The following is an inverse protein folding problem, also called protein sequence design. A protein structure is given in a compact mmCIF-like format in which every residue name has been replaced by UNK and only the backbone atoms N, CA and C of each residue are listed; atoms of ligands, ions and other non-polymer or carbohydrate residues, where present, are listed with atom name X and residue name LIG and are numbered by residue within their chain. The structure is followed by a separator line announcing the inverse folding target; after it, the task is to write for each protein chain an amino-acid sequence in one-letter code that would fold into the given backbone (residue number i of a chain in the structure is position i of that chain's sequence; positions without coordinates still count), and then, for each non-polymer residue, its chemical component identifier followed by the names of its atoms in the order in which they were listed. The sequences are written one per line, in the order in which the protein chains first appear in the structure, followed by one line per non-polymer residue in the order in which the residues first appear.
data_IF_877214300873
#
_entry.id   IF_877214300873
#
_cell.length_a   1.000
_cell.length_b   1.000
_cell.length_c   1.000
_cell.angle_alpha   90.00
_cell.angle_beta   90.00
_cell.angle_gamma   90.00
#
_symmetry.space_group_name_H-M   'P 1'
#
loop_
_entity.id
_entity.type
_entity.pdbx_description
1 polymer ?
#
# COMPACT_ATOMS: atom_id res chain seq x y z
N UNK A 1 -25.97 -2.48 -20.87
CA UNK A 1 -24.43 -2.35 -21.07
C UNK A 1 -24.43 -3.66 -20.49
N UNK A 2 -24.30 -4.72 -21.35
CA UNK A 2 -24.34 -6.13 -20.58
C UNK A 2 -22.96 -7.04 -19.98
N UNK A 3 -22.24 -6.13 -19.56
CA UNK A 3 -20.77 -6.14 -18.65
C UNK A 3 -21.46 -5.25 -16.94
N UNK A 4 -22.33 -4.52 -16.87
CA UNK A 4 -23.16 -3.97 -15.76
C UNK A 4 -23.76 -5.17 -15.04
N UNK A 5 -24.69 -6.02 -16.15
CA UNK A 5 -25.47 -7.07 -15.65
C UNK A 5 -25.15 -8.10 -15.65
N UNK A 6 -23.63 -8.72 -15.72
CA UNK A 6 -22.93 -9.66 -15.99
C UNK A 6 -22.36 -9.27 -14.66
N UNK A 7 -21.58 -8.06 -13.91
CA UNK A 7 -20.98 -7.90 -13.19
C UNK A 7 -21.86 -8.01 -11.35
N UNK A 8 -23.18 -7.30 -11.44
CA UNK A 8 -24.55 -7.35 -10.72
C UNK A 8 -25.12 -8.48 -10.29
N UNK A 9 -24.99 -9.49 -11.34
CA UNK A 9 -25.39 -11.04 -11.05
C UNK A 9 -24.49 -11.85 -10.50
N UNK A 10 -22.77 -11.40 -11.11
CA UNK A 10 -21.90 -12.09 -9.86
C UNK A 10 -21.55 -11.70 -8.35
N UNK A 11 -22.12 -10.48 -8.45
CA UNK A 11 -22.41 -9.90 -7.03
C UNK A 11 -23.63 -10.26 -6.00
N UNK A 12 -24.41 -10.08 -6.86
CA UNK A 12 -25.71 -10.35 -5.78
C UNK A 12 -26.72 -12.06 -6.92
N UNK A 13 -25.64 -13.12 -6.40
CA UNK A 13 -26.49 -14.38 -6.84
C UNK A 13 -27.74 -15.04 -6.56
N UNK A 14 -28.70 -15.08 -7.32
CA UNK A 14 -29.77 -15.24 -7.02
C UNK A 14 -30.64 -13.77 -7.09
N UNK A 15 -30.36 -12.97 -7.52
CA UNK A 15 -31.03 -11.57 -7.70
C UNK A 15 -32.14 -11.78 -8.53
N UNK A 16 -33.46 -11.69 -8.23
CA UNK A 16 -34.30 -11.13 -9.76
C UNK A 16 -34.73 -9.57 -10.15
N UNK A 17 -34.30 -9.71 -11.32
CA UNK A 17 -34.11 -8.63 -11.93
C UNK A 17 -32.66 -7.97 -12.69
N UNK A 18 -33.27 -6.85 -13.25
CA UNK A 18 -31.76 -6.68 -13.99
C UNK A 18 -31.31 -5.44 -13.30
N UNK A 19 -29.83 -4.78 -13.01
CA UNK A 19 -28.87 -4.04 -12.79
C UNK A 19 -29.43 -2.54 -13.56
N UNK A 20 -30.03 -2.93 -14.99
CA UNK A 20 -30.80 -1.54 -15.38
C UNK A 20 -32.48 -1.23 -15.28
N UNK A 21 -32.93 -1.85 -14.58
CA UNK A 21 -34.00 -1.16 -13.75
C UNK A 21 -34.00 -0.80 -12.26
N UNK A 22 -32.50 -0.86 -11.71
CA UNK A 22 -32.43 -0.07 -10.61
C UNK A 22 -32.66 1.22 -10.39
N UNK A 23 -32.74 2.12 -9.77
CA UNK A 23 -32.67 3.72 -9.73
C UNK A 23 -30.80 3.46 -8.94
N UNK A 24 -30.40 4.87 -9.60
CA UNK A 24 -28.98 5.00 -8.65
C UNK A 24 -29.18 4.68 -6.85
N UNK A 25 -28.08 4.48 -6.12
CA UNK A 25 -28.05 4.48 -4.45
C UNK A 25 -28.16 5.94 -4.18
N UNK A 26 -29.25 6.05 -3.83
CA UNK A 26 -29.19 7.41 -2.86
C UNK A 26 -27.80 7.28 -1.45
N UNK A 27 -26.88 8.44 -2.16
CA UNK A 27 -25.82 8.16 -1.20
C UNK A 27 -25.92 9.34 0.14
N UNK A 28 -25.81 9.00 1.18
CA UNK A 28 -25.94 9.55 2.34
C UNK A 28 -25.13 10.75 2.68
N UNK A 29 -25.35 12.08 2.98
CA UNK A 29 -24.59 13.32 3.17
C UNK A 29 -23.43 12.76 4.29
N UNK A 30 -23.94 11.99 5.38
CA UNK A 30 -22.87 11.87 6.38
C UNK A 30 -21.59 11.27 5.68
N UNK A 31 -21.34 10.59 5.13
CA UNK A 31 -20.32 9.61 3.68
C UNK A 31 -19.54 10.50 3.47
N UNK A 32 -19.83 12.68 3.50
CA UNK A 32 -18.66 12.94 3.10
C UNK A 32 -18.29 13.57 4.48
N UNK A 33 -16.84 13.68 3.86
CA UNK A 33 -15.79 14.26 5.03
C UNK A 33 -14.92 14.93 4.44
N UNK A 34 -14.91 16.27 4.38
CA UNK A 34 -13.83 16.98 3.72
C UNK A 34 -12.69 17.03 4.18
N UNK A 35 -12.61 16.58 5.69
CA UNK A 35 -11.60 16.86 6.45
C UNK A 35 -10.37 15.41 6.04
N UNK A 36 -11.39 14.68 6.22
CA UNK A 36 -10.57 13.08 5.89
C UNK A 36 -10.01 13.32 4.02
N UNK A 37 -10.69 14.15 3.22
CA UNK A 37 -10.32 14.20 1.82
C UNK A 37 -9.31 14.75 1.70
N UNK A 38 -9.15 16.08 2.31
CA UNK A 38 -7.79 16.82 2.23
C UNK A 38 -7.00 16.03 3.10
N UNK A 39 -6.94 15.35 3.95
CA UNK A 39 -6.24 14.27 4.54
C UNK A 39 -5.31 13.33 3.44
N UNK A 40 -6.39 12.91 2.99
CA UNK A 40 -5.91 11.85 1.83
C UNK A 40 -5.37 12.29 0.38
N UNK A 41 -5.78 13.81 0.26
CA UNK A 41 -5.04 14.01 -0.97
C UNK A 41 -3.15 14.08 -0.77
N UNK A 42 -2.81 14.82 0.80
CA UNK A 42 -1.58 14.98 1.01
C UNK A 42 -1.28 13.66 1.24
N UNK A 43 -1.26 12.51 1.02
CA UNK A 43 -1.22 11.18 1.51
C UNK A 43 -0.58 10.61 0.21
N UNK A 44 -1.55 11.08 -0.78
CA UNK A 44 -1.72 11.02 -2.88
C UNK A 44 -1.11 11.52 -3.17
N UNK A 45 -0.40 12.50 -2.73
CA UNK A 45 0.68 13.71 -3.14
C UNK A 45 2.23 12.77 -2.55
N UNK A 46 2.09 12.45 -1.60
CA UNK A 46 3.23 11.92 -1.60
C UNK A 46 4.01 10.50 -2.17
N UNK A 47 2.67 9.20 -2.18
CA UNK A 47 2.16 8.16 -3.14
C UNK A 47 2.86 8.24 -3.98
N UNK A 48 2.41 9.62 -4.92
CA UNK A 48 2.51 10.31 -6.59
C UNK A 48 4.30 9.95 -6.39
N UNK A 49 5.49 11.07 -5.53
CA UNK A 49 6.51 10.64 -5.97
C UNK A 49 7.43 9.94 -5.30
N UNK A 50 6.67 8.94 -4.46
CA UNK A 50 7.76 7.59 -4.02
C UNK A 50 7.31 6.48 -5.46
N UNK A 51 6.19 6.85 -6.12
CA UNK A 51 6.20 6.22 -7.40
C UNK A 51 6.86 6.62 -8.32
N UNK A 52 7.28 7.96 -8.68
CA UNK A 52 7.86 8.60 -9.76
C UNK A 52 9.50 7.86 -9.44
N UNK A 53 9.74 7.57 -7.84
CA UNK A 53 11.58 7.75 -7.56
C UNK A 53 11.29 6.35 -8.32
N UNK A 54 10.63 5.43 -8.01
CA UNK A 54 10.46 3.97 -8.08
C UNK A 54 10.39 3.32 -9.76
N UNK A 55 9.51 4.30 -10.37
CA UNK A 55 9.70 4.25 -11.84
C UNK A 55 11.13 4.16 -12.38
N UNK A 56 11.89 5.34 -12.25
CA UNK A 56 13.32 5.45 -12.41
C UNK A 56 14.36 4.31 -12.29
N UNK A 57 13.69 3.57 -11.24
CA UNK A 57 14.70 2.61 -10.36
C UNK A 57 14.48 1.14 -10.77
N UNK A 58 13.24 1.15 -12.26
CA UNK A 58 12.85 0.34 -12.88
C UNK A 58 13.06 0.35 -14.20
N UNK A 59 13.24 1.44 -14.78
CA UNK A 59 13.79 1.76 -16.07
C UNK A 59 14.96 1.40 -15.76
N UNK A 60 15.89 1.81 -14.95
CA UNK A 60 17.09 1.21 -14.57
C UNK A 60 17.67 -0.22 -14.25
N UNK A 61 16.48 -0.87 -14.18
CA UNK A 61 16.06 -2.25 -13.81
C UNK A 61 16.66 -2.47 -12.77
N UNK A 62 16.99 -1.96 -11.44
CA UNK A 62 17.48 -1.98 -10.47
C UNK A 62 16.25 -2.69 -10.01
N UNK A 63 15.07 -2.49 -9.33
CA UNK A 63 14.02 -3.60 -9.01
C UNK A 63 12.95 -4.26 -10.27
N UNK A 64 12.08 -5.08 -9.68
CA UNK A 64 11.27 -5.70 -10.87
C UNK A 64 10.10 -5.08 -10.04
N UNK A 65 9.92 -5.00 -9.03
CA UNK A 65 8.78 -4.77 -8.10
C UNK A 65 8.81 -3.71 -7.30
N UNK A 66 7.73 -2.60 -6.92
CA UNK A 66 7.49 -1.72 -5.91
C UNK A 66 7.77 -2.75 -4.33
N UNK A 67 7.69 -3.71 -4.22
CA UNK A 67 7.92 -4.63 -3.27
C UNK A 67 9.40 -4.59 -3.04
N UNK A 68 10.43 -4.88 -4.10
CA UNK A 68 11.90 -4.71 -4.03
C UNK A 68 12.34 -3.30 -3.03
N UNK A 69 11.59 -2.22 -3.26
CA UNK A 69 12.40 -1.45 -2.40
C UNK A 69 11.97 -0.98 -0.68
N UNK A 70 12.92 -0.44 0.09
CA UNK A 70 12.40 0.50 1.08
C UNK A 70 13.03 2.11 0.99
N UNK A 71 12.45 3.07 0.01
CA UNK A 71 12.65 4.48 0.07
C UNK A 71 12.65 5.22 1.50
N UNK A 72 13.58 6.03 1.50
CA UNK A 72 13.60 6.77 2.67
C UNK A 72 12.78 8.40 2.04
N UNK A 73 12.00 8.66 2.41
CA UNK A 73 10.95 9.98 1.95
C UNK A 73 11.11 11.24 2.96
N UNK A 74 11.45 11.81 2.70
CA UNK A 74 11.76 13.33 3.33
C UNK A 74 10.57 14.26 2.97
N UNK A 75 10.17 14.74 3.98
CA UNK A 75 9.24 15.88 4.21
C UNK A 75 9.49 17.12 5.25
N UNK A 76 9.40 18.13 4.22
CA UNK A 76 9.96 19.35 4.83
C UNK A 76 8.48 20.13 5.90
N UNK A 77 7.55 19.76 4.98
CA UNK A 77 6.04 20.51 5.83
C UNK A 77 5.64 19.54 6.80
N UNK A 78 5.76 20.44 8.58
CA UNK A 78 5.10 19.63 9.48
C UNK A 78 3.41 18.95 9.14
N UNK A 79 3.06 20.24 8.35
CA UNK A 79 1.43 19.55 8.07
C UNK A 79 1.08 18.35 7.34
N UNK A 80 1.78 17.85 6.15
CA UNK A 80 1.77 16.60 5.74
C UNK A 80 2.22 15.78 6.05
N UNK A 81 3.37 15.75 7.38
CA UNK A 81 4.04 14.93 7.94
C UNK A 81 2.83 14.32 8.61
N UNK A 82 2.02 15.47 9.53
CA UNK A 82 0.98 14.87 10.61
C UNK A 82 0.09 14.03 9.82
N UNK A 83 -0.38 14.54 8.55
CA UNK A 83 -1.22 13.86 7.50
C UNK A 83 -1.29 12.54 7.73
N UNK A 84 0.24 12.41 7.55
CA UNK A 84 0.76 10.77 7.52
C UNK A 84 0.60 10.15 8.76
N UNK A 85 0.61 10.82 10.12
CA UNK A 85 0.32 10.05 11.38
C UNK A 85 -0.42 9.02 11.17
N UNK A 86 -0.61 8.04 12.06
CA UNK A 86 -1.41 6.80 12.10
C UNK A 86 -1.62 6.36 10.57
N UNK A 87 -1.12 6.21 8.93
CA UNK A 87 -0.83 5.37 8.32
C UNK A 87 0.35 5.07 7.79
N UNK A 88 0.38 3.87 7.94
CA UNK A 88 1.47 2.78 7.02
C UNK A 88 1.98 3.45 5.41
N UNK A 89 2.97 4.20 5.50
CA UNK A 89 3.02 4.51 4.12
C UNK A 89 3.74 3.44 3.24
N UNK A 90 4.34 2.21 3.52
CA UNK A 90 4.53 1.59 2.97
C UNK A 90 3.90 0.90 2.64
N UNK A 91 2.57 0.27 2.99
CA UNK A 91 1.33 -0.35 2.81
C UNK A 91 0.84 0.49 1.59
N UNK A 92 0.73 1.96 1.57
CA UNK A 92 0.01 2.88 0.74
C UNK A 92 1.01 2.92 -0.62
N UNK A 93 2.25 2.82 -0.43
CA UNK A 93 2.81 2.68 -1.58
C UNK A 93 3.45 1.37 -2.35
N UNK A 94 3.18 0.09 -1.78
CA UNK A 94 3.13 -1.14 -2.12
C UNK A 94 4.89 -1.42 -2.14
N UNK A 95 5.31 -0.91 -0.78
CA UNK A 95 6.88 -1.50 -0.99
C UNK A 95 7.38 -1.69 0.26
N UNK A 96 8.09 -2.73 0.48
CA UNK A 96 8.43 -3.66 1.19
C UNK A 96 8.94 -2.85 3.19
N UNK A 97 9.19 -1.94 2.99
CA UNK A 97 9.16 -0.51 4.00
C UNK A 97 9.64 0.62 3.50
N UNK A 98 9.29 1.35 4.61
CA UNK A 98 9.61 3.14 4.03
C UNK A 98 10.34 3.88 5.21
N UNK A 99 10.74 4.56 5.35
CA UNK A 99 11.53 5.19 6.30
C UNK A 99 11.07 7.13 6.11
N UNK A 100 10.35 7.65 6.94
CA UNK A 100 9.89 8.78 7.17
C UNK A 100 11.22 9.90 7.49
N UNK A 101 11.44 10.94 6.80
CA UNK A 101 12.31 11.60 7.51
C UNK A 101 12.26 13.03 7.43
N UNK A 102 12.13 13.86 8.14
CA UNK A 102 12.19 15.61 8.37
C UNK A 102 13.00 16.14 7.46
N UNK A 103 12.56 17.37 6.77
CA UNK A 103 13.02 18.19 5.96
C UNK A 103 13.23 18.05 4.11
N UNK A 104 13.92 18.84 3.69
CA UNK A 104 14.14 18.53 1.96
C UNK A 104 15.18 17.57 1.30
N UNK A 105 15.74 16.80 2.36
CA UNK A 105 16.58 15.72 1.96
C UNK A 105 17.86 15.86 0.91
N UNK A 106 18.21 15.30 0.28
CA UNK A 106 19.70 15.61 -0.06
C UNK A 106 19.51 16.15 -1.60
N UNK A 107 20.44 16.71 -1.98
CA UNK A 107 20.11 16.82 -3.64
C UNK A 107 19.61 16.06 -4.63
N UNK A 108 20.12 14.89 -4.67
CA UNK A 108 20.27 13.57 -5.56
C UNK A 108 18.84 13.30 -5.09
N UNK A 109 18.02 13.37 -4.41
CA UNK A 109 16.19 12.92 -3.95
C UNK A 109 15.87 13.30 -4.75
N UNK A 110 15.44 12.26 -5.73
CA UNK A 110 14.01 12.32 -6.59
C UNK A 110 12.82 13.37 -5.89
N UNK A 111 12.31 14.53 -7.20
CA UNK A 111 11.25 15.32 -6.40
C UNK A 111 10.10 15.33 -7.76
N UNK A 112 9.17 15.84 -7.51
CA UNK A 112 7.67 15.85 -8.20
C UNK A 112 7.98 17.79 -8.23
N UNK A 113 7.56 18.64 -9.36
CA UNK A 113 7.99 19.87 -9.35
C UNK A 113 6.02 20.43 -9.23
N UNK A 114 5.38 19.88 -9.22
CA UNK A 114 3.78 19.91 -8.39
C UNK A 114 3.70 19.64 -7.08
N UNK A 115 4.19 18.87 -6.49
CA UNK A 115 4.40 18.35 -5.32
C UNK A 115 5.84 18.92 -3.97
N UNK A 116 5.52 20.17 -4.13
CA UNK A 116 6.65 20.84 -3.01
C UNK A 116 6.56 20.32 -1.84
N UNK A 117 8.00 20.58 -1.39
CA UNK A 117 8.79 20.01 0.10
C UNK A 117 8.72 18.27 0.48
N UNK A 118 8.64 17.50 -0.64
CA UNK A 118 8.79 16.24 -0.47
C UNK A 118 9.32 15.76 -1.61
N UNK A 119 10.99 15.02 -1.20
CA UNK A 119 11.16 14.38 -2.14
C UNK A 119 11.54 12.96 -1.44
N UNK A 120 12.15 11.94 -2.35
CA UNK A 120 12.24 10.23 -2.25
C UNK A 120 13.71 9.82 -2.77
N UNK A 121 14.35 9.14 -1.55
CA UNK A 121 15.56 8.45 -1.86
C UNK A 121 15.27 7.14 -2.01
N UNK A 122 15.40 6.78 -3.16
CA UNK A 122 15.35 5.50 -3.69
C UNK A 122 16.53 4.33 -2.64
N UNK A 123 15.51 3.14 -2.25
CA UNK A 123 16.88 2.26 -2.14
C UNK A 123 16.23 0.87 -1.95
N UNK A 124 16.93 -0.29 -2.39
CA UNK A 124 16.47 -1.63 -2.50
C UNK A 124 16.25 -2.25 -1.00
N UNK A 125 15.02 -2.99 -0.79
CA UNK A 125 14.54 -3.82 0.40
C UNK A 125 15.96 -4.45 1.05
N UNK A 126 16.14 -4.55 2.14
CA UNK A 126 16.83 -5.54 2.51
C UNK A 126 16.43 -6.74 3.57
N UNK A 127 17.15 -7.82 2.98
CA UNK A 127 16.95 -9.12 3.83
C UNK A 127 16.18 -10.12 2.57
N UNK A 128 15.25 -10.97 3.28
CA UNK A 128 14.85 -12.22 2.01
C UNK A 128 13.29 -11.88 1.63
N UNK A 129 12.90 -11.92 0.72
CA UNK A 129 11.57 -12.23 -0.11
C UNK A 129 10.78 -13.05 1.04
N UNK A 130 9.59 -12.94 1.69
CA UNK A 130 8.71 -13.38 1.88
C UNK A 130 8.13 -14.69 1.02
N UNK A 131 8.08 -15.76 1.10
CA UNK A 131 7.32 -16.72 0.78
C UNK A 131 5.74 -16.31 0.23
N UNK A 132 4.91 -15.41 0.64
CA UNK A 132 3.37 -15.16 0.97
C UNK A 132 3.07 -13.90 0.30
N UNK A 133 3.65 -13.01 0.90
CA UNK A 133 3.60 -11.44 0.51
C UNK A 133 4.03 -10.96 -0.32
N UNK A 134 5.53 -11.48 -0.79
CA UNK A 134 6.59 -11.11 -1.68
C UNK A 134 7.03 -10.00 -1.11
N UNK A 135 7.09 -9.70 0.35
CA UNK A 135 7.92 -8.73 0.63
C UNK A 135 8.83 -8.82 1.12
N UNK A 136 9.85 -8.11 1.39
CA UNK A 136 11.33 -8.08 1.38
C UNK A 136 11.65 -7.35 3.39
N UNK A 137 11.98 -8.73 3.92
CA UNK A 137 11.74 -8.79 5.41
C UNK A 137 13.08 -9.00 6.41
N UNK A 138 13.70 -8.74 7.20
CA UNK A 138 14.85 -9.61 7.90
C UNK A 138 14.15 -10.74 8.75
N UNK A 139 14.93 -11.98 8.28
CA UNK A 139 14.66 -13.22 8.57
C UNK A 139 15.09 -13.29 9.97
N UNK A 140 15.70 -12.69 10.52
CA UNK A 140 15.83 -12.49 12.34
C UNK A 140 14.76 -11.89 12.80
N UNK A 141 13.56 -11.69 12.38
CA UNK A 141 12.38 -10.98 12.82
C UNK A 141 11.14 -12.38 12.62
N UNK A 142 11.82 -13.51 11.95
CA UNK A 142 10.77 -14.45 11.12
C UNK A 142 10.15 -15.40 12.69
N UNK A 143 9.08 -15.97 12.50
CA UNK A 143 8.68 -16.83 13.68
C UNK A 143 9.25 -17.89 13.35
N UNK A 144 9.76 -18.74 14.41
CA UNK A 144 10.79 -19.64 14.43
C UNK A 144 9.81 -21.31 13.39
N UNK A 145 8.60 -21.25 13.52
CA UNK A 145 7.69 -22.01 12.81
C UNK A 145 7.50 -21.79 11.27
N UNK A 146 8.00 -20.61 10.93
CA UNK A 146 7.71 -20.01 9.04
C UNK A 146 9.01 -18.96 9.35
N UNK A 147 9.73 -19.69 9.31
CA UNK A 147 11.46 -18.95 8.76
C UNK A 147 11.07 -18.46 7.40
N UNK A 148 10.43 -18.70 6.65
CA UNK A 148 10.15 -17.99 5.17
C UNK A 148 9.46 -16.78 4.74
N UNK A 149 8.51 -16.47 5.77
CA UNK A 149 7.73 -15.46 5.54
C UNK A 149 7.77 -14.63 6.91
N UNK A 150 7.06 -13.14 6.56
CA UNK A 150 6.78 -11.73 7.31
C UNK A 150 6.19 -12.42 8.71
N UNK A 151 6.21 -12.01 9.99
CA UNK A 151 5.82 -12.14 11.36
C UNK A 151 4.15 -11.72 11.04
N UNK A 152 3.89 -10.97 9.64
CA UNK A 152 2.77 -10.60 9.65
C UNK A 152 1.73 -11.78 8.87
N UNK A 153 2.47 -12.85 8.26
CA UNK A 153 1.92 -13.59 7.40
C UNK A 153 2.16 -15.21 8.42
N UNK A 154 2.70 -14.91 9.12
CA UNK A 154 2.95 -16.03 10.19
C UNK A 154 1.43 -16.33 11.27
N UNK A 155 1.00 -14.72 11.43
CA UNK A 155 0.28 -14.96 12.10
C UNK A 155 -0.96 -15.57 11.67
N UNK A 156 -1.18 -14.80 10.00
CA UNK A 156 -2.70 -15.04 9.24
C UNK A 156 -2.17 -17.02 9.19
N UNK A 157 -1.18 -17.06 9.13
CA UNK A 157 -0.84 -18.99 9.09
C UNK A 157 -1.75 -19.33 10.42
N UNK A 158 -0.94 -19.08 11.75
CA UNK A 158 -1.52 -19.98 12.67
C UNK A 158 -2.69 -19.26 13.20
N UNK A 159 -3.58 -18.56 12.76
CA UNK A 159 -5.03 -18.19 12.78
C UNK A 159 -5.68 -19.28 11.87
N UNK A 160 -5.26 -18.92 10.48
CA UNK A 160 -5.84 -20.35 9.64
C UNK A 160 -5.55 -21.99 10.04
N UNK A 161 -4.52 -22.18 10.83
CA UNK A 161 -4.09 -23.16 11.39
C UNK A 161 -5.03 -24.07 12.87
N UNK A 162 -5.15 -23.01 13.68
CA UNK A 162 -6.24 -22.89 14.78
C UNK A 162 -7.53 -23.21 13.80
N UNK A 163 -7.94 -22.34 13.30
CA UNK A 163 -9.56 -22.74 12.10
C UNK A 163 -9.82 -24.17 11.46
N UNK A 164 -8.33 -24.46 11.03
CA UNK A 164 -8.22 -25.52 10.75
C UNK A 164 -6.93 -26.80 11.12
N UNK A 165 -7.36 -27.18 12.04
CA UNK A 165 -6.40 -28.41 13.37
C UNK A 165 -6.26 -29.55 12.15
N UNK A 166 -6.92 -30.11 11.10
CA UNK A 166 -6.69 -31.11 10.31
C UNK A 166 -5.69 -31.05 9.10
N UNK A 167 -5.51 -29.95 9.24
CA UNK A 167 -5.17 -29.58 8.04
C UNK A 167 -3.10 -29.39 8.41
N UNK A 168 -3.05 -29.57 9.92
CA UNK A 168 -2.01 -29.38 10.49
C UNK A 168 -1.21 -31.36 10.38
N UNK A 169 -1.81 -32.47 10.38
CA UNK A 169 -1.66 -33.86 10.36
C UNK A 169 -1.24 -34.12 9.15
#
# INVERSE_FOLDING_TARGET
MFTAEETYLSRNPGAEGSIHELGFADVPASWRDDALAAKWENIRAVRRVVTGALELERAAKAIGSSLEAAPTVFIADSAVREALSGVDLAEICITSGIKVMDGVGPAEAFRLADVDGVSVLPAKAPGIKCARSWRYFDPASADPAFPGITPRDAAAMKEWLAANPDAAA
#
